data_IF_789943064354
#
_entry.id   IF_789943064354
#
_cell.length_a   1.000
_cell.length_b   1.000
_cell.length_c   1.000
_cell.angle_alpha   90.00
_cell.angle_beta   90.00
_cell.angle_gamma   90.00
#
_symmetry.space_group_name_H-M   'P 1'
#
loop_
_entity.id
_entity.type
_entity.pdbx_description
1 polymer ?
#
# COMPACT_ATOMS: atom_id res chain seq x y z
N UNK A 1 -1.92 5.96 -7.00
CA UNK A 1 -2.14 7.29 -6.77
C UNK A 1 -3.09 8.02 -7.04
N UNK A 2 -3.88 7.98 -7.30
CA UNK A 2 -4.81 8.88 -7.14
C UNK A 2 -5.46 9.23 -5.80
N UNK A 3 -5.74 8.52 -5.44
CA UNK A 3 -6.65 7.70 -4.22
C UNK A 3 -5.71 8.67 -2.76
N UNK A 4 -4.27 8.61 -2.99
CA UNK A 4 -2.88 8.86 -1.92
C UNK A 4 -3.15 10.32 -2.01
N UNK A 5 -3.47 11.00 -3.58
CA UNK A 5 -3.27 12.66 -3.88
C UNK A 5 -4.62 13.38 -3.24
N UNK A 6 -5.91 12.43 -3.08
CA UNK A 6 -6.79 12.62 -2.89
C UNK A 6 -7.03 13.23 -1.47
N UNK A 7 -6.34 11.95 -0.78
CA UNK A 7 -5.99 11.93 0.73
C UNK A 7 -5.22 13.21 1.26
N UNK A 8 -3.96 13.29 0.64
CA UNK A 8 -3.42 14.38 0.79
C UNK A 8 -3.72 16.11 0.44
N UNK A 9 -4.73 15.87 -0.53
CA UNK A 9 -5.52 17.38 -0.49
C UNK A 9 -6.52 17.28 0.33
N UNK A 10 -7.34 16.58 1.16
CA UNK A 10 -8.42 16.51 1.91
C UNK A 10 -7.54 16.77 3.40
N UNK A 11 -6.12 16.25 3.67
CA UNK A 11 -5.42 17.37 4.79
C UNK A 11 -4.72 18.42 4.89
N UNK A 12 -4.12 19.09 3.23
CA UNK A 12 -3.33 20.10 3.33
C UNK A 12 -3.99 20.66 2.13
N UNK A 13 -5.13 20.87 1.88
CA UNK A 13 -6.11 21.52 0.91
C UNK A 13 -6.74 21.42 -0.46
N UNK A 14 -8.12 20.88 -0.11
CA UNK A 14 -9.20 20.75 -1.33
C UNK A 14 -8.72 21.02 -2.74
N UNK A 15 -8.54 19.97 -3.13
CA UNK A 15 -8.26 21.06 -4.91
C UNK A 15 -7.03 21.97 -5.23
N UNK A 16 -6.26 21.47 -3.97
CA UNK A 16 -4.62 22.40 -4.56
C UNK A 16 -3.78 21.61 -4.64
N UNK A 17 -3.11 21.92 -5.35
CA UNK A 17 -1.46 21.55 -5.65
C UNK A 17 -1.19 20.95 -4.58
N UNK A 18 -0.40 19.58 -4.46
CA UNK A 18 0.30 19.03 -3.11
C UNK A 18 1.71 18.85 -3.80
N UNK A 19 2.72 18.53 -2.63
CA UNK A 19 4.13 18.63 -2.67
C UNK A 19 4.29 17.18 -2.43
N UNK A 20 5.86 16.38 -2.74
CA UNK A 20 6.27 15.28 -2.49
C UNK A 20 6.27 14.53 -0.82
N UNK A 21 5.99 15.82 0.22
CA UNK A 21 6.03 15.02 1.68
C UNK A 21 4.66 14.85 1.67
N UNK A 22 3.59 15.92 1.31
CA UNK A 22 2.54 15.71 1.27
C UNK A 22 1.98 14.44 0.58
N UNK A 23 2.47 14.29 -0.84
CA UNK A 23 2.23 12.41 -1.25
C UNK A 23 2.49 11.48 -0.68
N UNK A 24 3.57 11.48 0.03
CA UNK A 24 4.41 10.38 0.93
C UNK A 24 3.38 10.30 2.49
N UNK A 25 2.83 11.29 3.09
CA UNK A 25 2.41 11.20 3.93
C UNK A 25 0.92 10.52 3.52
N UNK A 26 0.33 11.06 2.89
CA UNK A 26 -0.84 10.17 2.44
C UNK A 26 -0.49 8.80 1.91
N UNK A 27 0.67 8.36 1.03
CA UNK A 27 0.90 6.97 1.14
C UNK A 27 1.40 6.23 2.57
N UNK A 28 1.32 7.13 3.20
CA UNK A 28 1.81 6.20 4.62
C UNK A 28 0.82 6.65 5.46
N UNK A 29 -0.44 6.91 4.81
CA UNK A 29 -1.68 7.05 5.94
C UNK A 29 -2.96 6.72 4.76
N UNK A 30 -2.70 5.88 3.63
CA UNK A 30 -3.43 5.24 3.05
C UNK A 30 -4.51 4.20 3.37
N UNK A 31 -5.44 4.43 2.95
CA UNK A 31 -6.71 3.42 3.70
C UNK A 31 -7.91 3.41 2.53
N UNK A 32 -7.85 2.35 1.83
CA UNK A 32 -8.63 1.98 0.68
C UNK A 32 -9.68 0.92 1.03
N UNK A 33 -10.60 1.21 1.94
CA UNK A 33 -11.80 0.14 2.03
C UNK A 33 -12.52 -0.67 0.94
N UNK A 34 -13.20 -1.77 1.26
CA UNK A 34 -14.20 -2.08 1.05
C UNK A 34 -15.21 -1.39 -0.12
N UNK A 35 -15.84 -0.43 0.65
CA UNK A 35 -16.83 0.52 0.76
C UNK A 35 -16.19 1.59 -0.17
N UNK A 36 -15.09 2.20 0.00
CA UNK A 36 -13.82 3.01 -0.80
C UNK A 36 -14.11 2.04 -2.57
N UNK A 37 -13.69 1.12 -2.11
CA UNK A 37 -13.39 0.19 -3.16
C UNK A 37 -14.63 0.15 -4.55
N UNK A 38 -16.06 -0.06 -3.46
CA UNK A 38 -17.10 0.10 -4.39
C UNK A 38 -17.48 1.03 -4.82
N UNK A 39 -17.01 2.45 -4.37
CA UNK A 39 -17.74 4.10 -4.27
C UNK A 39 -17.11 4.26 -5.68
N UNK A 40 -15.71 3.91 -5.71
CA UNK A 40 -14.84 4.10 -7.39
C UNK A 40 -15.24 3.08 -8.41
N UNK A 41 -16.12 2.27 -8.21
CA UNK A 41 -16.37 1.05 -8.99
C UNK A 41 -14.73 0.16 -9.25
N UNK A 42 -13.90 -0.12 -8.52
CA UNK A 42 -12.56 -1.15 -8.19
C UNK A 42 -13.11 -1.96 -7.61
N UNK A 43 -14.31 -2.66 -6.97
CA UNK A 43 -14.41 -3.67 -6.27
C UNK A 43 -14.13 -5.32 -7.49
N UNK A 44 -13.41 -6.10 -6.35
CA UNK A 44 -12.67 -7.16 -7.22
C UNK A 44 -11.15 -6.96 -8.04
N UNK A 45 -11.11 -5.54 -8.31
CA UNK A 45 -9.92 -5.21 -9.15
C UNK A 45 -8.69 -5.37 -8.19
N UNK A 46 -9.08 -4.42 -6.65
CA UNK A 46 -7.79 -4.72 -5.95
C UNK A 46 -8.70 -4.97 -4.59
N UNK A 47 -7.43 -6.02 -3.70
CA UNK A 47 -7.73 -5.93 -2.41
C UNK A 47 -8.14 -4.76 -1.54
N UNK A 48 -8.64 -4.71 -0.59
CA UNK A 48 -8.61 -3.50 0.82
C UNK A 48 -6.82 -3.47 0.88
N UNK A 49 -6.46 -1.66 0.83
CA UNK A 49 -5.04 -0.86 0.85
C UNK A 49 -5.21 -0.36 2.36
N UNK A 50 -4.45 -0.37 3.14
CA UNK A 50 -3.88 0.31 4.50
C UNK A 50 -2.07 -0.28 4.91
N UNK A 51 -1.58 1.38 4.36
CA UNK A 51 -0.21 1.42 4.41
C UNK A 51 -0.17 2.31 5.64
N UNK A 52 0.82 2.19 6.07
CA UNK A 52 1.93 3.12 7.38
C UNK A 52 3.43 3.79 6.92
N UNK A 53 3.51 4.46 8.20
CA UNK A 53 5.11 4.50 8.01
C UNK A 53 5.72 3.29 7.53
N UNK A 54 5.26 2.31 8.63
CA UNK A 54 6.64 1.26 8.91
C UNK A 54 5.49 0.11 7.58
N UNK A 55 5.05 -0.06 7.11
CA UNK A 55 4.20 -0.82 6.30
C UNK A 55 4.00 -0.23 4.80
N UNK A 56 4.42 0.18 4.22
CA UNK A 56 4.37 0.56 2.55
C UNK A 56 4.09 -0.10 1.35
N UNK A 57 3.87 -1.88 2.23
CA UNK A 57 3.44 -2.79 1.15
C UNK A 57 1.31 -2.71 1.46
N UNK A 58 1.09 -2.70 2.31
CA UNK A 58 -0.88 -2.66 2.93
C UNK A 58 -0.87 -4.07 2.62
N UNK A 59 -1.35 -4.49 1.49
CA UNK A 59 -2.09 -5.43 1.62
C UNK A 59 -1.77 -6.82 1.45
N UNK A 60 -0.88 -6.90 0.82
CA UNK A 60 -0.16 -8.31 0.25
C UNK A 60 -0.61 -9.80 -0.37
N UNK A 61 -2.18 -9.06 -0.64
CA UNK A 61 -2.96 -10.02 -1.11
C UNK A 61 -3.31 -10.16 -2.59
N UNK A 62 -2.59 -11.40 -2.90
CA UNK A 62 -2.96 -12.24 -4.67
C UNK A 62 -4.18 -12.65 -4.91
N UNK A 63 -4.63 -12.67 -6.20
CA UNK A 63 -5.83 -13.67 -6.67
C UNK A 63 -5.08 -14.22 -8.18
N UNK A 64 -5.57 -15.87 -7.92
CA UNK A 64 -4.74 -16.40 -8.87
C UNK A 64 -5.58 -16.34 -10.24
N UNK A 65 -5.07 -15.82 -11.24
CA UNK A 65 -5.86 -16.14 -12.35
C UNK A 65 -5.35 -16.73 -13.87
N UNK A 66 -6.28 -17.84 -14.40
CA UNK A 66 -5.24 -18.59 -15.30
C UNK A 66 -6.37 -18.10 -16.93
N UNK A 67 -5.22 -18.65 -17.72
CA UNK A 67 -5.28 -18.36 -19.23
C UNK A 67 -6.00 -19.64 -19.86
N UNK A 68 -7.48 -19.52 -19.96
CA UNK A 68 -8.10 -20.49 -20.51
C UNK A 68 -8.43 -20.72 -22.14
N UNK A 69 -6.99 -19.89 -22.70
CA UNK A 69 -7.21 -19.88 -24.43
C UNK A 69 -7.51 -18.56 -25.26
N UNK A 70 -8.30 -17.98 -24.42
CA UNK A 70 -8.89 -16.65 -25.19
C UNK A 70 -8.74 -15.34 -23.96
N UNK A 71 -8.93 -15.44 -22.64
CA UNK A 71 -9.04 -14.67 -21.63
C UNK A 71 -7.96 -15.11 -20.57
N UNK A 72 -7.98 -14.26 -19.13
CA UNK A 72 -7.86 -14.22 -18.04
C UNK A 72 -8.98 -14.86 -17.06
N UNK A 73 -9.01 -15.89 -16.72
CA UNK A 73 -10.32 -16.10 -15.65
C UNK A 73 -9.64 -16.17 -14.68
N UNK A 74 -10.32 -15.61 -13.14
CA UNK A 74 -9.92 -15.70 -12.07
C UNK A 74 -10.61 -17.27 -11.56
N UNK A 75 -9.66 -17.77 -11.03
CA UNK A 75 -9.79 -19.47 -10.17
C UNK A 75 -9.33 -19.57 -8.74
N UNK A 76 -9.27 -18.32 -8.02
CA UNK A 76 -9.34 -18.12 -6.72
C UNK A 76 -9.78 -16.41 -6.11
N UNK A 77 -10.04 -16.96 -4.89
CA UNK A 77 -10.37 -15.04 -3.90
C UNK A 77 -9.35 -14.59 -4.19
N UNK A 78 -9.50 -13.64 -3.02
CA UNK A 78 -8.28 -13.12 -2.70
C UNK A 78 -7.38 -13.91 -1.92
N UNK A 79 -6.44 -13.92 -1.66
CA UNK A 79 -4.63 -14.94 -1.00
C UNK A 79 -4.36 -14.25 -0.50
N UNK A 80 -3.97 -14.37 1.41
CA UNK A 80 -3.08 -13.78 1.74
C UNK A 80 -1.54 -14.22 2.32
N UNK A 81 -0.53 -13.58 1.80
CA UNK A 81 0.44 -14.47 1.95
C UNK A 81 0.80 -14.61 3.42
N UNK A 82 1.90 -15.17 3.60
CA UNK A 82 2.50 -15.36 5.24
C UNK A 82 3.25 -14.22 5.53
N UNK A 83 2.53 -13.30 6.25
CA UNK A 83 3.62 -11.97 6.10
C UNK A 83 4.13 -12.25 7.76
N UNK A 84 3.90 -13.09 8.51
CA UNK A 84 4.45 -13.73 10.08
C UNK A 84 5.75 -14.18 9.81
N UNK A 85 6.30 -15.01 8.47
CA UNK A 85 7.29 -15.69 7.89
C UNK A 85 7.90 -14.27 7.17
N UNK A 86 7.51 -13.74 6.47
CA UNK A 86 8.40 -12.98 5.50
C UNK A 86 8.71 -11.61 5.59
N UNK A 87 7.51 -10.89 6.73
CA UNK A 87 7.77 -9.11 7.00
C UNK A 87 9.38 -9.24 8.04
N UNK A 88 9.54 -10.13 8.82
CA UNK A 88 11.04 -10.15 9.77
C UNK A 88 11.77 -10.06 8.92
N UNK A 89 12.13 -11.08 7.31
CA UNK A 89 12.78 -10.81 6.40
C UNK A 89 13.11 -9.19 5.60
N UNK A 90 12.18 -8.96 5.24
CA UNK A 90 12.11 -7.91 4.88
C UNK A 90 12.64 -6.83 5.92
N UNK A 91 12.20 -6.94 7.25
CA UNK A 91 12.88 -5.94 8.06
C UNK A 91 14.61 -5.96 8.42
N UNK A 92 15.13 -7.21 8.79
CA UNK A 92 16.46 -7.51 8.46
C UNK A 92 17.22 -7.03 7.46
N UNK A 93 16.73 -7.57 6.05
CA UNK A 93 17.30 -7.06 4.60
C UNK A 93 17.42 -5.32 4.65
N UNK A 94 16.02 -4.89 4.65
CA UNK A 94 16.37 -3.08 5.49
C UNK A 94 16.90 -2.84 6.17
N UNK A 95 17.22 -2.99 7.25
CA UNK A 95 18.53 -2.83 8.65
C UNK A 95 19.54 -3.08 8.20
N UNK A 96 20.21 -4.20 7.21
CA UNK A 96 21.14 -4.58 6.09
C UNK A 96 21.49 -3.33 5.53
N UNK A 97 20.45 -3.05 4.16
CA UNK A 97 20.89 -2.09 3.49
C UNK A 97 21.30 -0.81 3.88
N UNK A 98 19.80 -0.24 5.68
CA UNK A 98 20.31 1.00 6.02
C UNK A 98 21.72 1.00 6.52
N UNK A 99 22.19 -0.08 7.14
CA UNK A 99 23.66 -0.30 7.46
C UNK A 99 24.50 0.22 6.21
N UNK A 100 25.00 -0.46 4.92
CA UNK A 100 25.65 -0.41 4.16
C UNK A 100 25.93 0.87 3.61
N UNK A 101 24.33 1.65 3.71
CA UNK A 101 24.33 3.09 3.05
C UNK A 101 24.70 4.04 4.14
N UNK A 102 24.85 3.67 5.14
CA UNK A 102 24.24 4.94 6.23
C UNK A 102 23.59 5.45 6.67
N UNK A 103 22.16 5.06 6.25
CA UNK A 103 21.03 5.61 6.15
C UNK A 103 20.54 5.20 7.83
N UNK A 104 20.29 6.20 8.29
CA UNK A 104 19.19 6.30 9.46
C UNK A 104 17.77 5.77 9.58
N UNK A 105 17.29 4.91 9.82
CA UNK A 105 15.81 4.73 9.53
C UNK A 105 14.87 5.97 10.59
N UNK A 106 13.73 6.06 9.93
CA UNK A 106 13.34 6.67 10.28
C UNK A 106 12.84 6.22 11.37
N UNK A 107 12.12 7.34 12.48
CA UNK A 107 11.05 6.77 13.77
C UNK A 107 9.44 6.96 13.19
N UNK A 108 8.71 5.78 13.41
CA UNK A 108 7.52 5.71 12.22
C UNK A 108 6.82 6.36 13.75
N UNK A 109 7.10 5.94 14.71
CA UNK A 109 6.43 6.34 16.08
C UNK A 109 6.14 7.85 16.41
N UNK A 110 7.05 8.78 15.70
CA UNK A 110 6.56 10.52 15.34
C UNK A 110 5.97 10.85 14.50
N UNK A 111 5.30 9.99 14.03
CA UNK A 111 4.09 10.25 12.45
C UNK A 111 2.98 9.79 12.67
N UNK A 112 2.28 11.36 13.74
CA UNK A 112 0.52 11.30 13.63
C UNK A 112 0.11 11.95 12.55
#
# INVERSE_FOLDING_TARGET
>A
SVEALRGAQEKYGKGKPVNGEQVRWAMENLNITDARLKEIGATDLLPPIKTSCADHEGSGMVKIQQWDGAKWVPVSGWIEGNKGLIHPLFKASAQQYAKEKGITPKDCAKES
#
